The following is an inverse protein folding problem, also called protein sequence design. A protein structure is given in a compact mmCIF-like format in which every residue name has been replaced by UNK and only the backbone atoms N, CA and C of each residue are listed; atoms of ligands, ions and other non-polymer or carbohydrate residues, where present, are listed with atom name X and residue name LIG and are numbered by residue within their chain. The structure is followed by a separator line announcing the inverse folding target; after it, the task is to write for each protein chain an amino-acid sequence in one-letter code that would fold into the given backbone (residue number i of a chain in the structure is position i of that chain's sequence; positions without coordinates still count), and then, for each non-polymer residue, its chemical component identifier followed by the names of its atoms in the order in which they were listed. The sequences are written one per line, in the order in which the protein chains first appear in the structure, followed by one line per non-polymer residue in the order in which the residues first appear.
data_IF_914190360423
#
_entry.id   IF_914190360423
#
_cell.length_a   1.000
_cell.length_b   1.000
_cell.length_c   1.000
_cell.angle_alpha   90.00
_cell.angle_beta   90.00
_cell.angle_gamma   90.00
#
_symmetry.space_group_name_H-M   'P 1'
#
loop_
_entity.id
_entity.type
_entity.pdbx_description
1 polymer ?
#
# COMPACT_ATOMS: atom_id res chain seq x y z
N UNK A 1 -6.40 -5.21 -44.01
CA UNK A 1 -5.63 -4.57 -43.02
C UNK A 1 -6.06 -4.60 -41.62
N UNK A 2 -5.67 -5.24 -40.74
CA UNK A 2 -6.27 -5.35 -39.54
C UNK A 2 -5.72 -4.31 -38.84
N UNK A 3 -6.78 -3.82 -38.12
CA UNK A 3 -6.37 -2.70 -37.13
C UNK A 3 -5.89 -3.46 -35.50
N UNK A 4 -4.87 -3.63 -35.42
CA UNK A 4 -4.24 -3.78 -34.26
C UNK A 4 -4.62 -2.63 -33.18
N UNK A 5 -5.84 -3.16 -32.26
CA UNK A 5 -5.99 -2.26 -31.17
C UNK A 5 -4.70 -2.58 -30.58
N UNK A 6 -4.40 -1.51 -30.26
CA UNK A 6 -2.58 -0.38 -29.81
C UNK A 6 -3.62 -0.96 -27.93
N UNK A 7 -3.23 -2.20 -27.53
CA UNK A 7 -2.77 -2.14 -26.11
C UNK A 7 -3.01 -0.68 -25.59
N UNK A 8 -3.74 0.00 -24.73
CA UNK A 8 -3.04 1.24 -24.24
C UNK A 8 -2.15 0.71 -23.17
N UNK A 9 -1.36 1.32 -23.27
CA UNK A 9 -0.10 0.84 -22.20
C UNK A 9 -0.66 1.56 -20.53
N UNK A 10 -1.55 2.35 -20.84
CA UNK A 10 -2.23 2.98 -19.56
C UNK A 10 -2.75 2.29 -18.23
N UNK A 11 -2.10 2.20 -17.13
CA UNK A 11 -2.93 1.76 -16.16
C UNK A 11 -3.50 3.26 -14.74
N UNK A 12 -3.79 2.60 -14.10
CA UNK A 12 -5.10 3.24 -13.42
C UNK A 12 -4.52 2.94 -12.13
N UNK A 13 -4.33 3.96 -11.10
CA UNK A 13 -4.69 3.10 -9.54
C UNK A 13 -5.21 4.16 -8.95
N UNK A 14 -6.49 3.68 -8.05
CA UNK A 14 -7.26 4.24 -7.00
C UNK A 14 -7.21 3.86 -5.90
N UNK A 15 -6.54 4.77 -4.94
CA UNK A 15 -6.16 4.73 -3.60
C UNK A 15 -7.56 5.44 -3.10
N UNK A 16 -8.39 4.31 -2.50
CA UNK A 16 -9.93 5.17 -1.71
C UNK A 16 -9.61 5.33 -0.08
N UNK A 17 -8.90 6.27 0.17
CA UNK A 17 -8.17 6.65 1.64
C UNK A 17 -9.13 7.18 2.75
N UNK A 18 -9.05 7.09 3.82
CA UNK A 18 -10.25 7.64 4.77
C UNK A 18 -10.31 9.02 4.76
N UNK A 19 -9.34 10.15 4.31
CA UNK A 19 -8.77 11.63 4.05
C UNK A 19 -9.38 11.77 3.18
N UNK A 20 -9.11 11.17 1.82
CA UNK A 20 -9.21 11.74 0.39
C UNK A 20 -8.89 9.79 -0.45
N UNK A 21 -9.47 10.54 -2.08
CA UNK A 21 -9.36 9.54 -2.92
C UNK A 21 -8.56 9.96 -4.11
N UNK A 22 -7.39 9.31 -4.12
CA UNK A 22 -6.93 9.42 -5.16
C UNK A 22 -7.10 9.06 -6.69
N UNK A 23 -6.94 9.84 -7.63
CA UNK A 23 -6.65 8.79 -9.25
C UNK A 23 -5.22 8.95 -9.93
N UNK A 24 -4.76 8.22 -9.78
CA UNK A 24 -3.28 8.58 -10.56
C UNK A 24 -3.61 7.55 -11.94
N UNK A 25 -2.91 8.41 -13.22
CA UNK A 25 -2.87 7.64 -14.55
C UNK A 25 -1.54 7.82 -15.04
N UNK A 26 -0.94 6.20 -15.13
CA UNK A 26 0.66 5.44 -15.85
C UNK A 26 0.75 5.69 -16.57
N UNK A 27 1.57 5.60 -17.48
CA UNK A 27 2.20 5.10 -18.91
C UNK A 27 3.81 4.42 -18.35
N UNK A 28 3.76 3.09 -19.05
CA UNK A 28 5.66 2.86 -19.68
C UNK A 28 6.03 3.56 -20.60
N UNK A 29 7.08 3.65 -20.86
CA UNK A 29 7.69 4.66 -21.77
C UNK A 29 8.48 2.90 -22.63
N UNK A 30 9.33 2.96 -23.39
CA UNK A 30 9.76 1.85 -24.78
C UNK A 30 11.23 1.44 -23.57
N UNK A 31 11.64 2.56 -22.55
CA UNK A 31 12.89 2.12 -21.60
C UNK A 31 11.91 1.45 -20.25
N UNK A 32 10.87 1.19 -20.34
CA UNK A 32 9.81 0.77 -18.82
C UNK A 32 10.13 1.74 -17.74
N UNK A 33 10.37 3.11 -18.07
CA UNK A 33 9.63 4.14 -17.50
C UNK A 33 8.81 4.16 -16.61
N UNK A 34 8.21 4.47 -15.81
CA UNK A 34 6.99 5.23 -15.57
C UNK A 34 6.95 6.42 -15.76
N UNK A 35 5.68 7.13 -16.72
CA UNK A 35 5.36 8.70 -16.59
C UNK A 35 4.09 8.60 -16.22
N UNK A 36 3.44 9.51 -15.29
CA UNK A 36 2.61 9.85 -14.56
C UNK A 36 1.84 11.34 -15.67
N UNK A 37 0.69 10.52 -16.59
CA UNK A 37 -0.13 11.24 -17.35
C UNK A 37 -1.11 12.21 -16.66
N UNK A 38 -2.06 11.62 -15.80
CA UNK A 38 -3.02 12.33 -15.10
C UNK A 38 -3.25 12.28 -13.65
N UNK A 39 -3.54 12.86 -12.65
CA UNK A 39 -3.72 13.14 -11.16
C UNK A 39 -5.48 13.45 -11.07
N UNK A 40 -5.91 13.21 -10.35
CA UNK A 40 -7.40 13.61 -9.68
C UNK A 40 -6.88 13.08 -8.27
N UNK A 41 -7.51 14.50 -7.23
CA UNK A 41 -7.53 14.01 -5.95
C UNK A 41 -8.74 14.65 -5.45
N UNK A 42 -9.46 14.13 -4.82
CA UNK A 42 -11.09 14.55 -3.83
C UNK A 42 -10.93 13.98 -2.05
N UNK A 43 -11.85 15.01 -1.57
CA UNK A 43 -11.70 14.98 -0.41
C UNK A 43 -12.98 13.53 0.32
N UNK A 44 -12.50 12.86 0.37
CA UNK A 44 -13.03 11.46 1.52
C UNK A 44 -14.17 11.16 1.94
N UNK A 45 -15.00 11.28 1.65
CA UNK A 45 -16.54 11.25 2.62
C UNK A 45 -17.13 9.74 2.02
N UNK A 46 -17.50 8.83 3.74
CA UNK A 46 -18.28 7.43 3.43
C UNK A 46 -17.62 6.48 3.75
N UNK A 47 -16.01 6.88 3.82
CA UNK A 47 -15.12 5.72 4.64
C UNK A 47 -14.54 6.39 6.47
N UNK A 48 -14.36 5.29 7.14
CA UNK A 48 -13.99 5.25 8.14
C UNK A 48 -13.16 4.11 8.95
N UNK A 49 -11.94 4.70 8.96
CA UNK A 49 -10.75 3.36 9.26
C UNK A 49 -10.40 2.41 8.24
N UNK A 50 -10.23 2.86 7.05
CA UNK A 50 -10.05 1.72 5.30
C UNK A 50 -11.83 0.58 5.57
N UNK A 51 -12.97 1.14 5.94
CA UNK A 51 -14.24 0.68 5.64
C UNK A 51 -15.00 1.64 5.23
N UNK A 52 -15.86 1.13 4.18
CA UNK A 52 -17.13 2.02 3.48
C UNK A 52 -18.22 1.87 4.34
N UNK A 53 -18.71 3.00 4.59
CA UNK A 53 -19.50 3.23 5.97
C UNK A 53 -20.78 3.85 5.21
N UNK A 54 -20.94 4.54 4.14
CA UNK A 54 -21.76 5.24 3.30
C UNK A 54 -21.33 5.14 1.39
N UNK A 55 -22.09 4.18 1.04
CA UNK A 55 -21.86 3.89 -0.55
C UNK A 55 -21.99 5.40 -1.53
N UNK A 56 -22.55 6.09 -1.41
CA UNK A 56 -23.07 7.41 -2.42
C UNK A 56 -22.24 8.56 -2.29
N UNK A 57 -21.99 8.31 -0.67
CA UNK A 57 -20.84 9.72 -0.57
C UNK A 57 -19.47 8.92 -0.99
N UNK A 58 -18.63 7.53 -0.99
CA UNK A 58 -18.15 6.88 -1.21
C UNK A 58 -17.75 7.34 -3.21
N UNK A 59 -18.93 6.45 -3.58
CA UNK A 59 -18.97 6.99 -4.95
C UNK A 59 -18.73 7.94 -5.41
N UNK A 60 -19.59 8.79 -5.03
CA UNK A 60 -18.88 10.92 -5.49
C UNK A 60 -17.88 10.87 -4.98
N UNK A 61 -17.10 10.59 -3.84
CA UNK A 61 -15.57 10.86 -3.98
C UNK A 61 -15.35 10.27 -5.11
N UNK A 62 -15.28 9.16 -5.56
CA UNK A 62 -14.45 8.10 -6.55
C UNK A 62 -14.62 9.21 -7.64
N UNK A 63 -15.95 8.99 -8.13
CA UNK A 63 -16.42 9.94 -8.98
C UNK A 63 -15.72 11.18 -9.60
N UNK A 64 -15.38 12.27 -8.34
CA UNK A 64 -15.32 13.20 -8.86
C UNK A 64 -13.61 13.42 -8.67
N UNK A 65 -12.52 12.18 -8.07
CA UNK A 65 -11.34 12.06 -7.99
C UNK A 65 -10.99 11.61 -9.36
N UNK A 66 -11.82 10.72 -10.02
CA UNK A 66 -11.89 10.10 -11.52
C UNK A 66 -11.74 10.98 -12.53
N UNK A 67 -13.12 11.76 -12.52
CA UNK A 67 -13.11 13.13 -13.53
C UNK A 67 -12.10 13.65 -13.49
N UNK A 68 -11.63 14.24 -12.41
CA UNK A 68 -10.48 15.32 -12.26
C UNK A 68 -8.86 14.48 -13.65
N UNK A 69 -8.86 13.75 -13.04
CA UNK A 69 -8.03 12.90 -13.77
C UNK A 69 -8.07 12.58 -15.27
N UNK A 70 -9.61 12.30 -15.08
CA UNK A 70 -9.94 11.90 -16.77
C UNK A 70 -9.76 13.62 -17.66
N UNK A 71 -9.81 14.38 -16.88
CA UNK A 71 -9.89 15.49 -17.59
C UNK A 71 -8.59 16.12 -18.13
N UNK A 72 -7.77 15.44 -17.79
CA UNK A 72 -6.12 15.51 -17.91
C UNK A 72 -5.71 15.04 -19.54
N UNK A 73 -6.62 13.62 -19.66
CA UNK A 73 -6.16 12.85 -20.54
C UNK A 73 -7.66 12.60 -21.83
N UNK A 74 -7.35 12.32 -23.09
CA UNK A 74 -8.47 11.82 -23.89
C UNK A 74 -8.61 10.17 -23.72
N UNK A 75 -7.86 9.69 -23.34
CA UNK A 75 -7.96 8.13 -23.38
C UNK A 75 -8.60 7.79 -22.68
N UNK A 76 -10.00 7.06 -22.54
CA UNK A 76 -10.94 6.98 -21.67
C UNK A 76 -10.59 5.98 -20.47
N UNK A 77 -10.22 6.27 -19.21
CA UNK A 77 -10.21 5.07 -18.04
C UNK A 77 -11.42 4.32 -17.99
N UNK A 78 -11.15 3.01 -18.45
CA UNK A 78 -12.54 1.76 -17.78
C UNK A 78 -12.13 1.10 -16.59
N UNK A 79 -10.74 0.80 -15.88
CA UNK A 79 -10.85 -0.12 -15.27
C UNK A 79 -9.47 0.37 -14.39
N UNK A 80 -9.24 0.06 -12.89
CA UNK A 80 -8.56 0.27 -12.03
C UNK A 80 -8.14 -0.75 -11.53
N UNK A 81 -6.40 -0.73 -11.03
CA UNK A 81 -6.72 -0.98 -9.67
C UNK A 81 -6.35 -0.04 -8.15
N UNK A 82 -7.09 -1.12 -7.63
CA UNK A 82 -7.65 -0.42 -6.16
C UNK A 82 -6.87 -0.95 -4.81
N UNK A 83 -6.36 0.38 -4.35
CA UNK A 83 -5.66 -0.01 -2.91
C UNK A 83 -6.95 -0.37 -1.78
N UNK A 84 -6.47 -1.39 -0.97
CA UNK A 84 -7.33 -1.95 -0.35
C UNK A 84 -6.40 -2.10 1.82
N UNK A 85 -6.84 -1.62 2.71
CA UNK A 85 -7.05 -0.72 3.97
C UNK A 85 -7.65 -1.65 4.75
N UNK A 86 -7.40 -1.52 6.43
CA UNK A 86 -7.99 -1.72 7.13
C UNK A 86 -8.00 -2.58 8.01
N UNK A 87 -9.08 -2.50 9.12
CA UNK A 87 -8.70 -3.78 10.44
C UNK A 87 -9.31 -5.05 9.84
N UNK A 88 -10.05 -5.26 8.74
CA UNK A 88 -10.15 -6.66 8.21
C UNK A 88 -9.50 -7.02 7.20
N UNK A 89 -8.03 -6.67 7.10
CA UNK A 89 -7.30 -7.24 6.41
C UNK A 89 -6.81 -7.83 7.32
N UNK A 90 -5.93 -9.43 7.24
CA UNK A 90 -5.37 -10.79 7.98
C UNK A 90 -4.55 -11.03 7.21
N UNK A 91 -3.30 -11.67 8.05
CA UNK A 91 -2.39 -12.03 7.32
C UNK A 91 -1.81 -13.57 8.56
N UNK A 92 -1.31 -14.07 7.46
CA UNK A 92 -0.92 -15.55 8.32
C UNK A 92 0.28 -16.04 7.38
N UNK A 93 1.20 -16.87 7.76
CA UNK A 93 2.34 -17.46 6.77
C UNK A 93 2.29 -18.87 7.36
N UNK A 94 2.64 -19.58 5.77
CA UNK A 94 1.85 -20.70 5.67
C UNK A 94 2.84 -21.37 4.76
N UNK A 95 3.20 -22.62 4.74
CA UNK A 95 3.94 -23.83 4.09
C UNK A 95 3.54 -24.67 3.01
N UNK A 96 4.00 -24.93 2.60
CA UNK A 96 3.75 -25.93 1.27
C UNK A 96 5.02 -26.87 0.91
N UNK A 97 5.00 -27.77 0.48
CA UNK A 97 5.77 -29.31 0.14
C UNK A 97 5.14 -30.01 -0.86
N UNK A 98 5.86 -30.15 -2.49
CA UNK A 98 5.69 -30.86 -3.41
C UNK A 98 6.98 -31.76 -3.47
N UNK A 99 6.73 -32.72 -4.08
CA UNK A 99 7.74 -33.65 -4.84
C UNK A 99 7.59 -33.04 -6.31
N UNK A 100 9.25 -32.89 -6.47
CA UNK A 100 9.47 -32.44 -8.06
C UNK A 100 9.75 -33.74 -9.02
N UNK A 101 8.63 -33.02 -10.14
CA UNK A 101 9.26 -34.22 -11.35
C UNK A 101 9.99 -34.17 -12.52
N UNK A 102 10.63 -35.34 -12.30
CA UNK A 102 12.01 -35.03 -13.12
C UNK A 102 13.09 -34.96 -12.54
N UNK A 103 13.56 -34.25 -11.45
CA UNK A 103 14.10 -34.19 -10.58
C UNK A 103 15.04 -32.52 -11.19
N UNK A 104 14.12 -31.69 -11.53
CA UNK A 104 14.10 -30.73 -11.99
C UNK A 104 13.04 -29.97 -12.11
N UNK A 105 13.02 -28.49 -11.36
CA UNK A 105 11.88 -27.88 -10.73
C UNK A 105 11.51 -27.05 -12.20
N UNK A 106 10.01 -27.26 -12.88
CA UNK A 106 9.58 -26.42 -13.59
C UNK A 106 8.43 -25.50 -12.79
N UNK A 107 7.78 -25.00 -13.76
CA UNK A 107 6.91 -23.71 -13.21
C UNK A 107 5.55 -24.34 -12.90
N UNK A 108 5.04 -25.79 -12.99
CA UNK A 108 4.11 -26.10 -12.81
C UNK A 108 4.79 -26.78 -11.19
N UNK A 109 6.24 -27.34 -11.25
CA UNK A 109 6.12 -27.59 -9.71
C UNK A 109 6.07 -26.59 -8.35
N UNK A 110 6.41 -25.44 -9.08
CA UNK A 110 6.34 -23.89 -8.63
C UNK A 110 4.73 -23.76 -8.54
N UNK A 111 3.85 -23.71 -9.41
CA UNK A 111 2.26 -23.34 -9.22
C UNK A 111 1.89 -24.64 -7.85
N UNK A 112 2.27 -25.51 -8.34
CA UNK A 112 1.74 -26.32 -7.05
C UNK A 112 1.97 -26.57 -5.74
N UNK A 113 3.53 -26.02 -5.79
CA UNK A 113 4.36 -26.37 -4.13
C UNK A 113 3.25 -25.37 -3.44
N UNK A 114 3.34 -23.62 -4.34
CA UNK A 114 2.20 -22.48 -3.99
C UNK A 114 0.62 -22.87 -3.64
N UNK A 115 0.42 -23.86 -4.74
CA UNK A 115 -1.03 -24.20 -4.59
C UNK A 115 -1.54 -25.24 -3.14
N UNK A 116 -0.48 -25.87 -2.86
CA UNK A 116 -0.62 -26.84 -1.42
C UNK A 116 -0.10 -25.46 -0.59
N UNK A 117 0.52 -24.67 -0.24
CA UNK A 117 0.88 -23.41 0.54
C UNK A 117 -0.58 -22.34 0.65
N UNK A 118 -1.44 -22.55 0.30
CA UNK A 118 -2.54 -21.92 0.08
C UNK A 118 -3.59 -23.22 0.89
N UNK A 119 -3.77 -24.16 0.80
CA UNK A 119 -4.55 -25.00 1.68
C UNK A 119 -4.76 -24.95 3.03
N UNK A 120 -4.87 -23.74 3.44
CA UNK A 120 -5.41 -23.29 4.88
C UNK A 120 -6.67 -23.15 4.73
N UNK A 121 -7.24 -23.53 6.11
CA UNK A 121 -8.85 -22.92 6.17
C UNK A 121 -8.72 -21.37 6.29
N UNK A 122 -9.38 -21.13 5.19
CA UNK A 122 -9.61 -19.64 5.43
C UNK A 122 -11.41 -19.41 5.59
N UNK A 123 -11.41 -18.84 7.06
CA UNK A 123 -13.17 -18.41 7.46
C UNK A 123 -13.89 -17.97 5.97
N UNK A 124 -15.02 -18.40 5.83
CA UNK A 124 -16.21 -18.11 4.86
C UNK A 124 -16.39 -16.61 4.56
N UNK A 125 -16.43 -15.84 5.36
CA UNK A 125 -17.00 -14.20 5.11
C UNK A 125 -15.05 -13.64 4.90
N UNK A 126 -13.88 -14.59 4.62
CA UNK A 126 -12.82 -13.87 4.17
C UNK A 126 -12.60 -14.55 2.98
N UNK A 127 -11.81 -13.55 2.14
CA UNK A 127 -11.39 -13.89 0.77
C UNK A 127 -9.73 -14.00 0.64
N UNK A 128 -9.43 -14.93 -0.22
CA UNK A 128 -7.82 -14.55 -0.35
C UNK A 128 -7.56 -13.29 -1.36
N UNK A 129 -6.30 -12.38 -1.00
CA UNK A 129 -6.18 -11.17 -1.29
C UNK A 129 -5.00 -11.34 -2.08
N UNK A 130 -3.73 -11.50 -1.29
CA UNK A 130 -2.53 -12.20 -1.95
C UNK A 130 -1.83 -13.26 -1.30
N UNK A 131 -0.86 -13.89 -2.06
CA UNK A 131 0.02 -14.58 -1.84
C UNK A 131 1.18 -14.48 -1.92
N UNK A 132 2.23 -14.60 -1.10
CA UNK A 132 3.37 -13.67 -1.84
C UNK A 132 4.17 -15.16 -1.14
N UNK A 133 5.34 -15.59 -1.80
CA UNK A 133 6.55 -16.61 -2.05
C UNK A 133 7.49 -15.69 -1.11
N UNK A 134 7.79 -16.29 0.02
CA UNK A 134 8.52 -15.73 0.89
C UNK A 134 10.50 -16.25 0.89
N UNK A 135 10.20 -17.80 0.69
CA UNK A 135 11.61 -18.87 -0.02
C UNK A 135 11.02 -19.53 -0.51
N UNK A 136 11.88 -20.06 -1.46
CA UNK A 136 12.02 -22.12 -1.60
C UNK A 136 13.02 -22.61 -1.23
N UNK A 137 12.62 -23.54 -0.84
CA UNK A 137 13.58 -24.68 -0.87
C UNK A 137 13.42 -25.94 -0.83
N UNK A 138 14.70 -26.46 -1.70
CA UNK A 138 14.97 -27.52 -2.26
C UNK A 138 15.98 -28.65 -1.64
N UNK A 139 15.01 -29.95 -1.66
CA UNK A 139 16.35 -30.77 -0.28
C UNK A 139 16.53 -30.26 1.01
N UNK A 140 15.76 -29.45 1.37
CA UNK A 140 16.14 -28.67 2.89
C UNK A 140 17.24 -27.54 2.93
N UNK A 141 17.88 -27.03 1.48
CA UNK A 141 18.53 -25.62 0.95
C UNK A 141 17.72 -24.94 1.05
N UNK A 142 17.47 -23.55 1.45
CA UNK A 142 17.07 -22.15 0.63
C UNK A 142 17.58 -21.99 -0.21
N UNK A 143 16.94 -21.53 -1.56
CA UNK A 143 17.15 -21.44 -2.58
C UNK A 143 16.42 -19.70 -2.88
N UNK A 144 17.09 -19.26 -4.32
CA UNK A 144 16.10 -17.44 -4.52
C UNK A 144 14.57 -17.75 -4.42
N UNK A 145 14.41 -16.69 -4.74
CA UNK A 145 12.89 -16.45 -5.25
C UNK A 145 12.81 -17.15 -6.66
N UNK A 146 13.20 -17.57 -7.19
CA UNK A 146 13.47 -18.28 -8.38
C UNK A 146 13.81 -19.69 -8.90
N UNK A 147 13.28 -20.21 -7.96
CA UNK A 147 13.61 -21.86 -8.25
C UNK A 147 13.86 -22.65 -9.64
N UNK A 148 13.55 -22.22 -10.49
CA UNK A 148 13.18 -22.46 -11.75
C UNK A 148 14.23 -22.76 -12.95
N UNK A 149 14.20 -24.52 -13.20
CA UNK A 149 15.32 -25.41 -13.55
C UNK A 149 16.76 -25.82 -12.20
N UNK A 150 16.45 -25.81 -10.96
CA UNK A 150 17.10 -26.30 -10.21
C UNK A 150 17.02 -27.64 -9.98
N UNK A 151 18.06 -28.59 -9.58
CA UNK A 151 17.81 -29.98 -9.48
C UNK A 151 17.83 -30.25 -8.02
N UNK A 152 16.52 -30.93 -8.01
CA UNK A 152 15.67 -32.02 -6.68
C UNK A 152 14.85 -32.85 -6.26
N UNK A 153 14.41 -33.13 -5.56
CA UNK A 153 13.38 -34.40 -5.38
C UNK A 153 12.32 -33.68 -4.80
N UNK A 154 12.42 -32.81 -4.06
CA UNK A 154 11.95 -32.04 -2.98
C UNK A 154 11.69 -30.54 -3.08
N UNK A 155 10.04 -30.23 -3.45
CA UNK A 155 10.55 -28.70 -3.39
C UNK A 155 9.32 -28.32 -2.44
N UNK A 156 9.76 -26.84 -1.44
CA UNK A 156 8.71 -26.54 -0.45
C UNK A 156 8.99 -24.69 -0.63
N UNK A 157 8.13 -24.10 0.18
CA UNK A 157 7.83 -22.90 -0.25
C UNK A 157 6.98 -22.97 1.06
N UNK A 158 7.64 -21.10 1.75
CA UNK A 158 6.91 -20.19 2.81
C UNK A 158 6.09 -19.08 2.03
N UNK A 159 5.10 -19.11 2.59
CA UNK A 159 3.82 -17.91 1.90
C UNK A 159 3.31 -17.11 2.70
N UNK A 160 3.70 -15.66 2.67
CA UNK A 160 2.56 -15.44 3.17
C UNK A 160 1.26 -15.03 2.57
N UNK A 161 0.63 -14.92 3.56
CA UNK A 161 -1.02 -14.84 2.94
C UNK A 161 -1.69 -13.92 3.56
N UNK A 162 -2.62 -13.00 2.55
CA UNK A 162 -2.77 -12.16 3.24
C UNK A 162 -4.39 -12.42 2.51
N UNK A 163 -5.43 -12.08 4.29
CA UNK A 163 -6.59 -12.44 3.52
C UNK A 163 -7.58 -10.65 3.90
N UNK A 164 -8.95 -10.63 3.07
CA UNK A 164 -9.53 -9.73 3.68
C UNK A 164 -10.99 -9.93 3.63
N UNK A 165 -12.01 -9.02 4.69
CA UNK A 165 -13.59 -9.28 4.43
C UNK A 165 -14.25 -9.49 3.03
N UNK A 166 -14.92 -10.46 2.41
CA UNK A 166 -15.90 -10.15 1.54
C UNK A 166 -17.13 -8.98 1.63
N UNK A 167 -17.21 -9.05 2.41
CA UNK A 167 -18.15 -7.42 2.48
C UNK A 167 -17.21 -6.27 2.57
N UNK A 168 -16.41 -6.24 2.60
CA UNK A 168 -15.38 -4.71 2.43
C UNK A 168 -14.91 -4.21 0.92
N UNK A 169 -14.38 -5.67 0.40
CA UNK A 169 -14.43 -5.87 -0.93
C UNK A 169 -15.58 -5.74 -1.93
N UNK A 170 -16.55 -6.36 -1.85
CA UNK A 170 -18.28 -6.29 -2.31
C UNK A 170 -18.56 -4.42 -2.38
N UNK A 171 -18.40 -3.89 -1.20
CA UNK A 171 -18.50 -2.83 -0.95
C UNK A 171 -17.60 -1.72 -2.23
N UNK A 172 -16.41 -1.58 -2.16
CA UNK A 172 -15.57 -0.94 -2.43
C UNK A 172 -15.69 -1.10 -4.10
N UNK A 173 -16.39 -2.82 -4.76
CA UNK A 173 -16.26 -3.02 -6.05
C UNK A 173 -17.85 -2.41 -6.51
N UNK A 174 -19.19 -2.08 -5.49
CA UNK A 174 -20.02 -1.80 -5.63
C UNK A 174 -19.64 0.28 -6.42
N UNK A 175 -19.21 0.69 -5.23
CA UNK A 175 -19.07 2.16 -5.49
C UNK A 175 -18.01 2.58 -7.05
N UNK A 176 -16.88 1.59 -7.52
CA UNK A 176 -16.24 1.87 -8.59
C UNK A 176 -17.16 0.87 -9.92
N UNK A 177 -17.95 0.72 -9.55
CA UNK A 177 -19.20 -0.24 -10.78
C UNK A 177 -20.19 0.85 -10.83
N UNK A 178 -20.94 1.44 -10.01
CA UNK A 178 -21.68 3.07 -9.51
C UNK A 178 -21.15 4.13 -10.36
N UNK A 179 -19.06 4.40 -10.45
CA UNK A 179 -18.87 5.32 -11.40
C UNK A 179 -18.66 4.54 -12.83
N UNK A 180 -18.84 3.28 -13.34
CA UNK A 180 -18.86 3.15 -14.38
C UNK A 180 -17.36 2.11 -14.89
N UNK A 181 -16.99 1.98 -13.49
CA UNK A 181 -15.98 1.85 -13.70
C UNK A 181 -15.16 -0.07 -13.56
N UNK A 182 -14.75 -0.59 -13.88
CA UNK A 182 -13.94 -2.13 -13.61
C UNK A 182 -12.71 -1.84 -12.69
N UNK A 183 -12.96 -3.04 -11.80
CA UNK A 183 -11.77 -3.80 -10.77
C UNK A 183 -10.92 -4.35 -11.66
N UNK A 184 -9.25 -4.05 -12.06
CA UNK A 184 -8.64 -4.82 -12.57
C UNK A 184 -7.74 -5.83 -11.52
N UNK A 185 -7.74 -5.44 -10.23
CA UNK A 185 -7.06 -6.48 -9.05
C UNK A 185 -7.48 -5.19 -7.77
N UNK A 186 -7.15 -5.82 -6.66
CA UNK A 186 -7.16 -4.98 -5.29
C UNK A 186 -5.68 -5.47 -4.61
N UNK A 187 -4.96 -4.14 -4.25
CA UNK A 187 -4.31 -4.64 -3.84
C UNK A 187 -3.86 -3.71 -2.33
N UNK A 188 -3.14 -4.76 -1.89
CA UNK A 188 -2.97 -4.57 0.02
C UNK A 188 -2.15 -3.07 -0.25
N UNK A 189 -2.62 -1.90 0.63
CA UNK A 189 -2.31 -0.50 0.34
C UNK A 189 -0.41 -0.41 0.40
N UNK A 190 0.04 -1.24 1.87
CA UNK A 190 1.54 -0.80 2.18
C UNK A 190 2.55 -1.87 1.33
N UNK A 191 1.40 -3.00 0.57
CA UNK A 191 2.00 -3.37 -0.47
C UNK A 191 2.34 -2.62 -1.64
N UNK A 192 1.09 -2.00 -2.24
CA UNK A 192 1.66 -1.04 -2.79
C UNK A 192 2.62 0.02 -2.85
N UNK A 193 2.55 0.71 -1.56
CA UNK A 193 3.29 1.96 -1.17
C UNK A 193 4.80 1.12 -1.04
N UNK A 194 5.30 -0.26 -0.63
CA UNK A 194 6.40 -0.42 -1.01
C UNK A 194 6.98 -0.55 -2.05
N UNK A 195 6.23 -0.40 -3.57
CA UNK A 195 7.09 -0.82 -4.90
C UNK A 195 7.58 0.63 -4.97
N UNK A 196 6.99 2.02 -4.32
CA UNK A 196 6.57 3.27 -4.58
C UNK A 196 7.93 4.04 -4.25
N UNK A 197 8.30 3.24 -2.79
CA UNK A 197 9.74 3.84 -1.61
C UNK A 197 9.89 3.49 -1.44
N UNK A 198 10.69 1.79 -1.10
CA UNK A 198 11.71 0.74 -1.00
C UNK A 198 12.56 0.55 -2.21
N UNK A 199 13.25 0.60 -1.67
CA UNK A 199 14.81 0.00 -2.65
C UNK A 199 14.72 -1.81 -2.56
N UNK A 200 15.39 -1.89 -3.60
CA UNK A 200 15.19 -3.76 -3.39
C UNK A 200 16.58 -4.09 -2.33
N UNK A 201 17.42 -3.31 -2.09
CA UNK A 201 18.66 -3.35 -0.97
C UNK A 201 17.94 -3.32 0.68
N UNK A 202 16.84 -2.26 0.69
CA UNK A 202 16.11 -1.92 2.17
C UNK A 202 15.30 -3.44 2.49
N UNK A 203 14.76 -4.01 1.23
CA UNK A 203 13.79 -5.44 1.24
C UNK A 203 14.92 -6.47 1.53
N UNK A 204 15.97 -6.26 0.56
CA UNK A 204 16.97 -7.89 1.41
C UNK A 204 17.66 -7.59 2.93
N UNK A 205 17.96 -6.19 2.89
CA UNK A 205 18.57 -6.51 4.67
C UNK A 205 17.50 -6.67 5.65
N UNK A 206 16.52 -6.15 5.49
CA UNK A 206 14.88 -6.06 6.60
C UNK A 206 15.19 -4.60 6.77
N UNK A 207 13.80 -4.35 6.53
CA UNK A 207 12.89 -3.12 6.73
C UNK A 207 11.43 -3.16 7.27
N UNK A 208 11.49 -2.10 7.92
CA UNK A 208 10.17 -1.99 8.27
C UNK A 208 9.35 -0.38 8.01
N UNK A 209 7.90 -0.71 6.83
CA UNK A 209 7.30 -0.19 6.23
C UNK A 209 6.16 0.61 7.04
N UNK A 210 5.56 1.80 7.54
CA UNK A 210 4.92 2.61 8.07
C UNK A 210 4.25 3.23 7.72
N UNK A 211 2.98 3.50 6.71
CA UNK A 211 2.24 3.79 6.41
C UNK A 211 1.19 5.08 6.97
N UNK A 212 0.87 5.66 7.49
CA UNK A 212 0.45 6.42 8.27
C UNK A 212 -0.77 7.02 7.45
N UNK A 213 -1.70 6.86 7.54
CA UNK A 213 -3.05 7.60 6.79
C UNK A 213 -3.92 8.41 7.73
N UNK A 214 -5.04 8.54 6.74
CA UNK A 214 -5.93 9.49 8.30
C UNK A 214 -6.47 8.56 8.88
N UNK A 215 -7.18 7.55 8.79
CA UNK A 215 -7.85 6.33 9.83
C UNK A 215 -7.51 4.93 10.68
N UNK A 216 -6.35 5.12 9.35
CA UNK A 216 -4.98 3.72 9.94
C UNK A 216 -3.53 3.88 9.88
N UNK A 217 -3.29 2.95 10.26
CA UNK A 217 -1.57 2.78 9.98
C UNK A 217 -1.41 1.33 9.61
N UNK A 218 -0.74 1.10 8.64
CA UNK A 218 -0.43 -0.03 7.70
C UNK A 218 1.14 -0.25 8.04
N UNK A 219 1.44 -1.45 8.29
CA UNK A 219 2.52 -2.12 8.70
C UNK A 219 3.07 -3.04 7.66
N UNK A 220 4.16 -3.16 7.04
CA UNK A 220 4.52 -4.06 6.28
C UNK A 220 6.18 -4.41 6.43
N UNK A 221 6.57 -5.77 6.96
CA UNK A 221 7.98 -5.96 7.33
C UNK A 221 8.22 -7.08 6.27
N UNK A 222 9.36 -6.80 5.84
CA UNK A 222 10.12 -6.85 5.00
C UNK A 222 11.73 -7.18 5.18
N UNK A 223 12.03 -8.62 4.45
CA UNK A 223 13.23 -9.22 4.93
C UNK A 223 13.74 -10.89 3.93
N UNK A 224 14.83 -10.31 3.34
CA UNK A 224 15.85 -10.84 2.09
C UNK A 224 14.68 -11.25 1.06
N UNK A 225 14.39 -9.91 0.60
CA UNK A 225 13.43 -9.46 -0.49
C UNK A 225 12.16 -9.77 -0.67
N UNK A 226 11.23 -10.03 1.06
CA UNK A 226 9.37 -10.53 0.79
C UNK A 226 8.99 -10.08 2.09
N UNK A 227 7.64 -10.02 1.64
CA UNK A 227 6.64 -9.94 2.89
C UNK A 227 7.06 -10.84 4.16
N UNK A 228 7.27 -10.62 5.09
CA UNK A 228 7.57 -11.81 6.02
C UNK A 228 6.75 -11.22 7.51
N UNK A 229 5.88 -10.32 7.46
CA UNK A 229 4.39 -9.88 7.95
C UNK A 229 3.89 -8.41 7.72
N UNK A 230 2.90 -8.32 7.56
CA UNK A 230 1.67 -7.36 7.84
C UNK A 230 0.79 -7.32 9.05
N UNK A 231 0.39 -6.07 9.46
CA UNK A 231 -0.56 -5.65 10.23
C UNK A 231 -0.88 -4.27 10.29
N UNK A 232 -2.24 -3.79 10.70
CA UNK A 232 -3.07 -2.59 10.82
C UNK A 232 -3.42 -1.99 12.37
N UNK A 233 -2.96 -0.92 12.44
CA UNK A 233 -3.01 -0.26 13.52
C UNK A 233 -4.82 0.49 13.02
N UNK A 234 -5.52 0.62 14.02
CA UNK A 234 -7.10 1.30 13.64
C UNK A 234 -6.62 2.68 14.30
N UNK A 235 -5.57 3.42 14.24
CA UNK A 235 -4.86 4.87 14.62
C UNK A 235 -4.11 5.36 13.93
N UNK A 236 -4.44 6.75 13.57
CA UNK A 236 -3.65 7.05 12.41
C UNK A 236 -3.62 9.25 12.94
N UNK A 237 -3.64 9.92 12.22
CA UNK A 237 -3.85 11.50 11.81
C UNK A 237 -5.08 11.94 12.50
N UNK A 238 -6.37 10.96 12.39
CA UNK A 238 -7.64 11.56 12.55
C UNK A 238 -7.23 11.54 13.65
N UNK A 239 -6.87 10.81 15.07
CA UNK A 239 -6.80 10.53 15.81
C UNK A 239 -5.74 11.77 16.80
N UNK A 240 -5.00 12.33 15.98
CA UNK A 240 -4.23 13.75 16.52
C UNK A 240 -5.37 14.63 15.76
N UNK A 241 -6.09 15.05 15.10
CA UNK A 241 -7.15 15.72 14.93
C UNK A 241 -7.92 15.97 16.02
N UNK A 242 -8.51 14.83 16.56
CA UNK A 242 -9.68 14.99 17.69
C UNK A 242 -8.79 15.71 19.14
N UNK A 243 -7.60 15.08 19.01
CA UNK A 243 -6.96 15.06 20.35
C UNK A 243 -6.77 16.72 20.39
N UNK A 244 -6.24 17.24 18.99
CA UNK A 244 -6.00 19.21 18.65
C UNK A 244 -7.79 19.57 19.31
N UNK A 245 -9.20 19.18 17.97
CA UNK A 245 -9.80 19.39 18.54
C UNK A 245 -10.76 19.74 19.79
N UNK A 246 -10.66 18.69 20.67
CA UNK A 246 -10.84 18.35 22.06
C UNK A 246 -9.85 19.14 23.41
N UNK A 247 -8.88 19.33 23.13
CA UNK A 247 -7.63 19.90 23.95
C UNK A 247 -8.13 21.56 23.84
N UNK A 248 -8.59 21.98 22.20
CA UNK A 248 -8.48 23.74 21.91
C UNK A 248 -10.05 23.35 21.87
N UNK A 249 -10.69 23.05 22.22
CA UNK A 249 -12.53 23.00 22.12
C UNK A 249 -12.95 24.01 20.76
N UNK A 250 -11.98 23.39 19.39
CA UNK A 250 -12.40 23.89 18.55
C UNK A 250 -13.40 22.69 17.54
N UNK A 251 -13.90 23.05 16.56
CA UNK A 251 -14.61 22.34 15.54
C UNK A 251 -13.17 21.30 14.58
N UNK A 252 -13.65 19.94 14.79
CA UNK A 252 -12.89 19.29 13.77
C UNK A 252 -11.77 19.78 12.66
N UNK A 253 -12.48 20.02 11.53
CA UNK A 253 -12.27 20.96 10.17
C UNK A 253 -10.99 21.61 10.81
N UNK A 254 -11.43 23.19 11.56
CA UNK A 254 -10.63 23.99 12.03
C UNK A 254 -9.24 23.04 12.80
N UNK A 255 -9.66 21.87 13.82
CA UNK A 255 -8.60 21.17 14.13
C UNK A 255 -7.59 20.62 12.83
N UNK A 256 -8.03 20.00 12.30
CA UNK A 256 -7.20 19.62 10.85
C UNK A 256 -6.12 20.54 10.54
N UNK A 257 -7.02 21.72 9.92
CA UNK A 257 -6.61 23.45 9.53
C UNK A 257 -4.85 23.42 10.65
N UNK A 258 -5.22 23.31 11.38
CA UNK A 258 -4.28 23.86 12.64
C UNK A 258 -3.31 22.74 12.72
N UNK A 259 -3.85 21.81 12.92
CA UNK A 259 -2.69 20.15 12.56
C UNK A 259 -1.61 20.60 11.17
N UNK A 260 -2.48 20.82 10.29
CA UNK A 260 -1.65 20.69 9.22
C UNK A 260 -0.66 21.97 8.62
N UNK A 261 -0.90 23.44 9.27
CA UNK A 261 -0.39 24.47 9.48
C UNK A 261 0.97 25.13 10.74
N UNK A 262 0.70 24.23 11.56
CA UNK A 262 1.25 24.71 12.37
C UNK A 262 1.46 23.47 13.53
N UNK A 263 1.31 22.40 13.08
CA UNK A 263 1.40 21.25 13.89
C UNK A 263 3.11 20.58 14.11
N UNK A 264 3.46 20.33 14.87
CA UNK A 264 5.27 19.36 15.13
C UNK A 264 4.38 18.62 15.91
N UNK A 265 5.16 17.56 15.80
CA UNK A 265 5.66 15.84 16.72
C UNK A 265 6.85 15.90 17.60
N UNK A 266 7.31 17.27 17.83
CA UNK A 266 8.57 17.23 18.81
C UNK A 266 8.64 18.79 19.78
N UNK A 267 8.21 18.84 20.79
CA UNK A 267 8.48 20.26 21.47
C UNK A 267 8.82 20.98 20.98
N UNK A 268 10.67 20.34 21.80
CA UNK A 268 11.27 21.22 21.56
C UNK A 268 12.04 22.13 19.84
N UNK A 269 11.77 21.63 19.07
CA UNK A 269 11.33 22.72 17.52
C UNK A 269 10.45 23.73 17.47
N UNK A 270 9.70 23.75 19.08
CA UNK A 270 8.78 24.78 18.71
C UNK A 270 9.37 26.21 19.75
N UNK A 271 8.80 27.37 19.41
CA UNK A 271 8.89 27.99 20.51
C UNK A 271 7.27 28.75 20.94
N UNK A 272 7.61 29.28 22.50
CA UNK A 272 6.64 29.56 23.01
C UNK A 272 6.09 30.94 22.69
N UNK A 273 6.46 32.06 22.12
CA UNK A 273 6.05 33.01 21.13
C UNK A 273 5.82 32.75 20.29
N UNK A 274 5.87 31.70 19.36
CA UNK A 274 4.74 31.07 18.38
C UNK A 274 3.59 30.82 18.77
N UNK A 275 2.56 32.06 18.04
CA UNK A 275 1.24 31.89 18.62
C UNK A 275 0.36 31.41 17.08
N UNK A 276 -0.90 31.46 17.38
CA UNK A 276 -1.44 31.10 16.68
C UNK A 276 -3.47 31.58 17.18
N UNK A 277 -3.94 31.67 16.32
CA UNK A 277 -5.41 31.54 16.34
C UNK A 277 -6.49 30.63 16.25
N UNK A 278 -7.32 30.40 17.11
CA UNK A 278 -7.89 29.30 17.00
C UNK A 278 -9.61 29.76 17.46
N UNK A 279 -10.11 29.02 16.34
CA UNK A 279 -11.52 29.65 16.31
C UNK A 279 -12.72 28.42 17.05
N UNK A 280 -13.01 29.39 18.96
CA UNK A 280 -13.96 28.40 19.41
C UNK A 280 -15.14 28.23 18.99
N UNK A 281 -15.64 26.69 19.56
CA UNK A 281 -16.97 26.40 19.37
C UNK A 281 -18.04 27.16 20.26
N UNK A 282 -19.35 27.37 19.10
CA UNK A 282 -20.35 28.45 20.07
C UNK A 282 -20.43 29.70 19.77
N UNK A 283 -19.56 30.43 19.00
CA UNK A 283 -19.47 32.10 18.73
C UNK A 283 -19.17 32.70 19.58
N UNK A 284 -18.01 32.08 20.63
CA UNK A 284 -17.53 32.68 21.37
C UNK A 284 -15.80 33.24 20.81
N UNK A 285 -15.44 34.11 21.45
CA UNK A 285 -14.00 35.11 20.61
C UNK A 285 -12.97 34.11 20.48
N UNK A 286 -12.16 34.12 19.50
CA UNK A 286 -11.37 33.43 19.34
C UNK A 286 -10.39 33.89 20.24
N UNK A 287 -9.34 32.57 20.49
CA UNK A 287 -8.12 32.65 21.58
C UNK A 287 -6.53 32.32 20.84
N UNK A 288 -6.11 33.29 21.87
CA UNK A 288 -4.49 32.60 20.88
C UNK A 288 -3.98 31.46 22.16
N UNK A 289 -3.46 30.55 21.23
CA UNK A 289 -2.62 29.58 21.91
C UNK A 289 -0.76 29.27 20.98
N UNK A 290 -0.29 28.48 22.33
CA UNK A 290 1.03 28.39 21.54
C UNK A 290 1.04 27.52 20.63
N UNK A 291 2.26 27.19 19.79
CA UNK A 291 2.51 26.04 19.20
C UNK A 291 3.07 25.31 19.81
N UNK A 292 4.28 25.45 21.19
CA UNK A 292 4.68 24.74 21.81
C UNK A 292 3.39 23.93 22.21
N UNK A 293 2.53 24.36 22.77
CA UNK A 293 1.22 23.78 23.60
C UNK A 293 0.44 22.53 22.47
N UNK A 294 0.65 23.10 20.99
CA UNK A 294 0.08 22.34 20.35
C UNK A 294 0.74 21.16 19.99
N UNK A 295 2.06 21.47 19.96
CA UNK A 295 3.49 20.05 19.61
C UNK A 295 3.17 19.05 21.07
N UNK A 296 3.06 19.59 22.15
CA UNK A 296 2.73 18.81 23.53
C UNK A 296 1.42 17.98 22.97
N UNK A 297 0.88 18.20 22.88
CA UNK A 297 -0.42 17.22 22.22
C UNK A 297 0.17 16.00 21.20
N UNK A 298 0.44 16.95 20.45
CA UNK A 298 0.49 16.31 18.71
C UNK A 298 1.80 15.05 19.26
N UNK A 299 2.54 15.46 19.89
CA UNK A 299 3.49 14.19 20.42
C UNK A 299 3.52 13.35 21.29
N UNK A 300 2.74 13.41 22.06
CA UNK A 300 2.03 12.62 23.05
C UNK A 300 1.32 11.05 21.95
N UNK A 301 0.23 11.85 21.13
CA UNK A 301 -0.52 11.05 20.49
C UNK A 301 0.34 10.48 19.55
N UNK A 302 2.04 10.93 19.19
CA UNK A 302 2.44 10.40 17.83
C UNK A 302 3.26 9.38 18.34
N UNK A 303 3.70 9.72 20.03
CA UNK A 303 4.58 8.35 21.33
C UNK A 303 3.27 7.45 21.37
N UNK A 304 2.25 7.45 21.26
CA UNK A 304 1.40 6.26 21.58
C UNK A 304 1.26 5.54 20.34
N UNK A 305 1.31 6.32 19.34
CA UNK A 305 1.15 5.52 17.74
C UNK A 305 2.63 4.59 17.61
N UNK A 306 3.26 5.27 18.18
CA UNK A 306 5.02 4.63 17.53
C UNK A 306 5.28 3.32 18.84
N UNK A 307 4.59 3.61 19.98
CA UNK A 307 4.92 2.64 20.91
C UNK A 307 3.62 1.19 20.64
N UNK A 308 2.44 2.07 19.89
CA UNK A 308 1.92 1.19 19.09
C UNK A 308 2.30 0.31 18.58
N UNK A 309 3.54 0.87 17.59
CA UNK A 309 3.67 0.01 16.44
C UNK A 309 5.63 -1.12 16.61
N UNK A 310 5.88 -0.24 17.89
CA UNK A 310 7.24 -1.27 18.73
C UNK A 310 6.51 -2.53 19.17
N UNK A 311 5.32 -2.40 19.92
CA UNK A 311 4.73 -3.57 20.38
C UNK A 311 3.97 -4.68 19.25
N UNK A 312 3.99 -3.83 18.36
CA UNK A 312 3.50 -4.75 17.21
C UNK A 312 4.61 -5.78 16.28
N UNK A 313 5.80 -4.46 16.33
CA UNK A 313 7.08 -5.87 15.74
C UNK A 313 7.87 -6.30 16.60
N UNK A 314 7.68 -6.26 18.06
CA UNK A 314 8.20 -6.81 18.84
C UNK A 314 7.50 -8.28 19.49
N UNK A 315 6.27 -8.21 19.01
CA UNK A 315 5.19 -9.26 19.59
C UNK A 315 5.50 -10.51 18.84
N UNK A 316 5.73 -9.84 17.19
CA UNK A 316 6.02 -11.12 16.28
C UNK A 316 7.48 -11.53 16.60
N UNK A 317 8.22 -10.42 17.34
CA UNK A 317 9.63 -11.16 16.95
C UNK A 317 10.31 -10.80 15.96
N UNK A 318 10.04 -9.30 15.06
CA UNK A 318 10.66 -9.00 14.23
C UNK A 318 11.77 -7.58 14.27
N UNK A 319 12.15 -7.59 15.18
CA UNK A 319 13.30 -6.59 15.30
C UNK A 319 14.76 -6.76 15.12
N UNK A 320 14.80 -8.19 15.27
CA UNK A 320 16.51 -8.30 14.68
C UNK A 320 16.19 -8.57 13.07
N UNK A 321 15.26 -8.34 12.44
CA UNK A 321 15.01 -8.50 10.96
C UNK A 321 14.87 -7.15 10.32
N UNK A 322 14.84 -6.35 10.99
CA UNK A 322 14.71 -4.20 10.53
C UNK A 322 15.89 -3.76 10.17
N UNK A 323 17.20 -4.58 10.12
CA UNK A 323 18.40 -3.80 9.84
C UNK A 323 18.59 -2.64 9.28
N UNK A 324 17.55 -2.55 8.30
CA UNK A 324 17.76 -1.20 7.26
C UNK A 324 16.40 -0.38 8.01
N UNK A 325 16.40 -0.42 8.99
CA UNK A 325 15.23 0.84 10.11
C UNK A 325 14.13 0.67 9.28
N UNK A 326 13.48 1.77 9.61
CA UNK A 326 12.10 1.93 9.85
C UNK A 326 11.43 2.85 8.29
N UNK A 327 10.98 2.67 7.31
CA UNK A 327 10.13 3.81 6.41
C UNK A 327 9.10 4.46 6.59
N UNK A 328 8.82 5.54 6.79
CA UNK A 328 7.52 6.29 7.64
C UNK A 328 6.77 6.67 6.51
N UNK A 329 5.61 6.33 5.59
CA UNK A 329 5.01 6.90 3.99
C UNK A 329 3.39 7.35 5.10
N UNK A 330 2.72 7.89 3.96
CA UNK A 330 1.55 8.61 4.38
C UNK A 330 1.15 10.06 4.18
N UNK A 331 0.44 10.36 4.40
CA UNK A 331 0.07 11.70 4.66
C UNK A 331 0.32 12.24 6.41
N UNK A 332 0.24 11.81 7.49
CA UNK A 332 0.52 12.12 8.50
C UNK A 332 1.88 11.93 8.50
N UNK A 333 2.63 11.29 8.30
CA UNK A 333 4.22 11.16 8.06
C UNK A 333 4.96 12.16 7.63
N UNK A 334 3.96 13.42 7.05
CA UNK A 334 4.52 14.76 6.58
C UNK A 334 4.91 15.60 8.28
N UNK A 335 4.39 15.07 8.89
CA UNK A 335 4.26 15.78 10.31
C UNK A 335 5.97 16.48 10.66
N UNK A 336 5.94 17.87 10.73
CA UNK A 336 7.42 18.68 11.17
C UNK A 336 7.69 17.58 12.65
N UNK A 337 9.19 16.96 12.26
CA UNK A 337 9.70 16.64 13.72
C UNK A 337 9.57 14.95 13.77
N UNK A 338 8.73 14.64 12.74
CA UNK A 338 8.24 12.72 13.37
C UNK A 338 9.41 11.69 12.92
N UNK A 339 10.07 12.15 12.04
CA UNK A 339 11.28 11.53 12.02
C UNK A 339 12.21 10.94 13.20
N UNK A 340 12.64 12.40 13.42
CA UNK A 340 13.20 12.46 15.39
C UNK A 340 12.37 12.35 16.14
N UNK A 341 11.25 12.21 16.50
CA UNK A 341 10.06 11.21 17.41
C UNK A 341 10.30 9.95 17.25
N UNK A 342 10.10 9.52 15.91
CA UNK A 342 10.62 8.01 15.45
C UNK A 342 11.83 7.71 15.95
N UNK A 343 13.05 8.14 15.84
CA UNK A 343 14.15 7.47 15.96
C UNK A 343 14.47 7.78 17.53
N UNK A 344 13.49 8.36 18.19
CA UNK A 344 13.89 8.59 20.00
C UNK A 344 13.22 7.58 20.44
N UNK A 345 11.83 6.73 19.48
CA UNK A 345 11.55 5.82 20.67
C UNK A 345 12.35 4.31 20.00
N UNK A 346 12.11 4.26 18.37
CA UNK A 346 12.35 2.95 18.51
C UNK A 346 13.90 2.48 18.11
N UNK A 347 14.86 3.65 18.39
CA UNK A 347 16.20 3.34 18.91
C UNK A 347 16.83 2.95 17.25
N UNK A 348 16.59 2.80 16.29
CA UNK A 348 16.60 2.55 15.46
C UNK A 348 16.67 3.24 13.43
N UNK A 349 17.59 3.62 12.61
CA UNK A 349 17.35 4.65 11.71
C UNK A 349 16.05 4.87 11.13
N UNK A 350 15.57 5.82 11.36
CA UNK A 350 14.05 6.65 10.13
C UNK A 350 13.89 6.70 9.05
N UNK A 351 13.62 6.89 8.12
CA UNK A 351 13.59 7.93 7.10
C UNK A 351 11.85 7.75 6.27
N UNK A 352 12.03 8.90 6.06
CA UNK A 352 10.62 9.47 5.36
C UNK A 352 10.74 8.59 3.64
N UNK A 353 9.70 8.13 3.39
CA UNK A 353 9.45 7.13 2.41
C UNK A 353 8.76 8.18 0.83
N UNK A 354 9.23 8.62 -0.04
CA UNK A 354 8.87 9.45 -0.76
C UNK A 354 8.89 8.84 -1.94
N UNK A 355 8.13 8.94 -2.75
CA UNK A 355 7.59 8.00 -4.03
C UNK A 355 9.08 8.66 -5.10
N UNK A 356 9.73 8.05 -5.98
CA UNK A 356 10.90 8.05 -6.80
C UNK A 356 10.72 7.23 -7.81
N UNK A 357 11.46 7.55 -8.98
CA UNK A 357 11.54 6.53 -10.12
C UNK A 357 10.70 6.87 -11.32
N UNK A 358 9.74 7.88 -11.37
CA UNK A 358 8.83 8.26 -12.29
C UNK A 358 9.05 9.44 -12.90
N UNK A 359 8.62 9.80 -14.38
CA UNK A 359 8.21 11.11 -14.65
C UNK A 359 7.04 11.60 -14.33
N UNK A 360 7.09 13.34 -15.15
CA UNK A 360 5.33 13.99 -15.20
C UNK A 360 5.31 14.29 -13.97
N UNK A 361 5.12 15.27 -13.30
CA UNK A 361 4.13 16.21 -11.98
C UNK A 361 4.89 15.24 -10.99
N UNK A 362 6.77 15.55 -11.00
CA UNK A 362 7.74 15.20 -9.70
C UNK A 362 7.07 16.06 -8.92
N UNK A 363 7.14 17.61 -9.08
CA UNK A 363 6.97 18.54 -7.86
C UNK A 363 5.76 18.11 -7.16
N UNK A 364 4.82 17.53 -7.53
CA UNK A 364 3.48 17.36 -6.94
C UNK A 364 3.75 15.91 -6.35
N UNK A 365 4.25 14.71 -6.83
CA UNK A 365 4.06 13.37 -6.55
C UNK A 365 5.08 13.33 -5.96
N UNK A 366 6.14 13.99 -5.77
CA UNK A 366 7.20 13.18 -4.95
C UNK A 366 6.76 14.03 -3.10
N UNK A 367 6.00 13.39 -3.01
CA UNK A 367 5.11 13.44 -1.60
C UNK A 367 4.72 12.08 -0.95
N UNK A 368 4.89 11.65 0.04
CA UNK A 368 4.85 10.59 0.82
C UNK A 368 2.66 10.28 0.42
N UNK A 369 2.07 11.14 0.12
CA UNK A 369 0.99 10.75 0.37
C UNK A 369 0.07 10.47 -1.04
N UNK A 370 0.74 9.95 -1.80
CA UNK A 370 1.12 8.90 -3.32
C UNK A 370 1.55 8.04 -3.10
N UNK A 371 2.29 7.60 -2.37
CA UNK A 371 2.76 5.99 -2.38
C UNK A 371 2.32 5.19 -2.83
N UNK A 372 1.06 5.02 -2.31
CA UNK A 372 0.21 3.85 -2.52
C UNK A 372 -0.53 4.07 -3.29
N UNK A 373 -0.92 5.36 -4.16
CA UNK A 373 -1.43 5.64 -5.54
C UNK A 373 -0.60 5.33 -6.68
N UNK A 374 1.01 5.51 -6.50
CA UNK A 374 2.01 5.30 -7.77
C UNK A 374 2.33 3.82 -7.64
N UNK A 375 2.37 3.14 -6.18
CA UNK A 375 2.86 1.95 -5.85
C UNK A 375 1.61 0.90 -6.99
N UNK A 376 0.61 1.31 -7.13
CA UNK A 376 -0.93 0.96 -7.42
C UNK A 376 -0.36 0.36 -8.88
N UNK A 377 0.21 1.70 -9.75
CA UNK A 377 0.53 1.48 -11.39
C UNK A 377 1.59 0.69 -11.41
N UNK A 378 2.53 0.73 -10.46
CA UNK A 378 3.73 -0.19 -10.59
C UNK A 378 3.54 -1.71 -10.74
N UNK A 379 2.46 -1.96 -9.39
CA UNK A 379 1.96 -3.33 -9.30
C UNK A 379 1.41 -3.68 -10.04
N UNK A 380 0.42 -3.15 -10.44
CA UNK A 380 -0.33 -3.29 -12.33
C UNK A 380 0.48 -3.20 -13.43
N UNK A 381 1.80 -2.58 -13.94
CA UNK A 381 2.40 -3.05 -14.28
C UNK A 381 3.14 -4.40 -14.28
N UNK A 382 3.87 -4.77 -13.39
CA UNK A 382 4.61 -6.07 -12.80
C UNK A 382 3.32 -7.23 -13.36
N UNK A 383 2.12 -6.95 -12.84
CA UNK A 383 0.79 -8.07 -13.25
C UNK A 383 0.51 -8.18 -14.71
N UNK A 384 1.08 -7.09 -15.21
CA UNK A 384 0.80 -7.58 -16.95
C UNK A 384 1.75 -8.09 -17.22
N UNK A 385 2.97 -7.39 -17.04
CA UNK A 385 4.12 -8.43 -17.82
C UNK A 385 4.11 -9.80 -17.25
N UNK A 386 4.00 -10.01 -16.02
CA UNK A 386 3.74 -11.41 -15.77
C UNK A 386 2.39 -12.23 -16.71
N UNK A 387 1.30 -11.52 -17.05
CA UNK A 387 0.62 -12.33 -18.03
C UNK A 387 1.10 -12.66 -19.57
N UNK A 388 1.72 -11.30 -19.75
CA UNK A 388 1.96 -11.15 -21.19
C UNK A 388 3.19 -12.52 -21.50
N UNK A 389 4.08 -12.73 -20.26
CA UNK A 389 5.07 -13.60 -20.72
C UNK A 389 4.55 -14.87 -20.49
N UNK A 390 3.44 -15.59 -19.63
CA UNK A 390 2.55 -16.39 -19.31
C UNK A 390 2.00 -16.66 -20.84
N UNK A 391 1.09 -16.33 -20.82
CA UNK A 391 0.46 -16.09 -22.16
C UNK A 391 1.63 -16.45 -23.72
N UNK A 392 2.56 -15.78 -23.77
CA UNK A 392 3.38 -16.21 -24.61
C UNK A 392 4.38 -17.99 -24.68
N UNK A 393 4.56 -18.00 -23.22
CA UNK A 393 5.04 -19.04 -22.77
C UNK A 393 3.82 -20.67 -23.76
N UNK A 394 2.75 -20.36 -22.85
CA UNK A 394 1.87 -20.98 -23.30
C UNK A 394 1.59 -21.46 -24.95
N UNK A 395 1.53 -20.09 -25.78
CA UNK A 395 1.29 -20.09 -27.29
C UNK A 395 2.64 -20.74 -27.88
N UNK A 396 3.45 -20.64 -27.23
CA UNK A 396 4.87 -21.11 -27.41
C UNK A 396 4.42 -22.66 -27.84
N UNK A 397 3.81 -22.98 -26.61
CA UNK A 397 4.05 -24.93 -26.11
C UNK A 397 2.81 -25.28 -26.89
N UNK A 398 1.42 -24.76 -27.32
CA UNK A 398 0.78 -24.85 -27.86
C UNK A 398 1.17 -24.92 -29.30
N UNK A 399 1.90 -24.19 -30.06
CA UNK A 399 2.07 -24.21 -31.23
C UNK A 399 3.38 -25.47 -31.51
N UNK A 400 3.56 -25.80 -30.72
CA UNK A 400 5.09 -26.75 -30.28
C UNK A 400 4.51 -28.33 -30.70
N UNK A 401 3.58 -28.22 -29.78
CA UNK A 401 2.27 -29.63 -29.85
C UNK A 401 1.61 -29.97 -30.94
N UNK A 402 0.93 -28.40 -31.95
CA UNK A 402 0.59 -28.63 -32.90
C UNK A 402 1.59 -28.78 -33.99
N UNK A 403 2.65 -28.93 -34.17
CA UNK A 403 3.83 -29.16 -35.23
C UNK A 403 3.81 -30.71 -35.41
N UNK A 404 3.76 -31.11 -33.74
CA UNK A 404 4.10 -32.62 -33.46
C UNK A 404 2.78 -33.73 -33.60
N UNK A 405 1.69 -32.91 -33.72
CA UNK A 405 0.67 -33.71 -34.20
C UNK A 405 0.25 -33.36 -35.52
N UNK A 406 1.22 -32.91 -36.40
CA UNK A 406 0.68 -32.94 -37.89
C UNK A 406 1.96 -33.78 -38.94
N UNK A 407 2.77 -34.62 -37.80
CA UNK A 407 3.67 -35.47 -38.45
C UNK A 407 3.19 -37.32 -38.11
N UNK A 408 1.71 -37.27 -37.72
CA UNK A 408 1.44 -38.52 -37.65
C UNK A 408 0.08 -38.33 -38.38
#
# INVERSE_FOLDING_TARGET
MANKSRNSNMIVGLDIGTSKVVCIVGKYDDEKKLEIIALGAYPSSGLKKGVVVNIDATTDAISKAVDQAQSMIEEKIKSVYVGIAGKHIKSLNSHGTEAIKNNEVSAYDIDRVIESAQAVAIPSDQNLLHVIPQSFIIDGQEVSLDPLGMSGTRLETKVHLVTCANSAVKNIEKCIKNCGLKVDGFVLEQFASSHSILSDDEKELGVCLVDIGGGTTDIAIFNSGSIVHTGVIPYAGDNVTKDIAEALRTPTPQAEDIKQKFGCAVTEFTKDNEKFEVLAVGGRSPRECSRSALADIIQQRYSELFDLIKVEISRNGFEEHISAGIVLTGGTSKMEGVVQLAESIFQTSVRLGIPSNFKGMETILQNPIYSTSIGLIEHGYKQLNHQMLSEQNQGFFSKLLRIVKSEY
#
